data_IF_231364741107
#
_entry.id   IF_231364741107
#
_cell.length_a   1.000
_cell.length_b   1.000
_cell.length_c   1.000
_cell.angle_alpha   90.00
_cell.angle_beta   90.00
_cell.angle_gamma   90.00
#
_symmetry.space_group_name_H-M   'P 1'
#
loop_
_entity.id
_entity.type
_entity.pdbx_description
1 polymer ?
#
# COMPACT_ATOMS: atom_id res chain seq x y z
N UNK A 1 20.30 5.18 -25.22
CA UNK A 1 18.99 6.20 -24.03
C UNK A 1 18.45 5.28 -23.33
N UNK A 2 18.29 4.57 -22.00
CA UNK A 2 17.33 3.44 -21.87
C UNK A 2 15.99 3.86 -21.62
N UNK A 3 14.64 2.83 -22.17
CA UNK A 3 13.58 3.63 -21.47
C UNK A 3 13.29 4.53 -20.03
N UNK A 4 14.11 3.60 -19.20
CA UNK A 4 14.38 4.39 -17.56
C UNK A 4 14.53 5.77 -17.88
N UNK A 5 16.03 6.03 -18.23
CA UNK A 5 16.35 7.24 -18.24
C UNK A 5 15.16 8.00 -19.46
N UNK A 6 14.27 7.92 -19.80
CA UNK A 6 13.75 8.82 -20.92
C UNK A 6 12.56 8.78 -20.27
N UNK A 7 11.92 8.47 -19.00
CA UNK A 7 10.81 8.20 -18.23
C UNK A 7 11.13 9.22 -16.84
N UNK A 8 12.99 8.95 -16.36
CA UNK A 8 13.00 10.12 -15.39
C UNK A 8 13.44 11.30 -15.82
N UNK A 9 13.49 11.13 -16.88
CA UNK A 9 13.80 12.67 -17.42
C UNK A 9 12.14 13.72 -17.81
N UNK A 10 11.37 13.17 -17.68
CA UNK A 10 9.62 13.80 -17.09
C UNK A 10 10.10 14.86 -15.99
N UNK A 11 9.24 16.01 -16.24
CA UNK A 11 9.47 16.89 -14.77
C UNK A 11 8.67 16.44 -14.23
N UNK A 12 7.35 15.36 -14.00
CA UNK A 12 6.93 14.93 -12.95
C UNK A 12 6.97 13.48 -12.46
N UNK A 13 7.76 12.58 -12.98
CA UNK A 13 8.62 11.76 -12.58
C UNK A 13 9.73 12.04 -11.65
N UNK A 14 9.10 11.25 -10.81
CA UNK A 14 10.19 11.45 -9.36
C UNK A 14 11.05 10.32 -9.47
N UNK A 15 11.15 8.79 -9.44
CA UNK A 15 11.74 7.99 -10.02
C UNK A 15 11.05 6.94 -11.09
N UNK A 16 11.63 6.06 -11.78
CA UNK A 16 11.47 4.85 -12.35
C UNK A 16 11.84 3.69 -11.40
N UNK A 17 11.45 2.53 -11.01
CA UNK A 17 11.53 1.78 -10.47
C UNK A 17 11.45 0.65 -11.22
N UNK A 18 12.64 -0.60 -11.03
CA UNK A 18 13.10 -1.78 -11.91
C UNK A 18 12.44 -2.80 -10.72
N UNK A 19 11.71 -3.96 -11.36
CA UNK A 19 11.25 -5.04 -10.38
C UNK A 19 12.44 -5.14 -9.56
N UNK A 20 13.81 -5.54 -10.09
CA UNK A 20 15.19 -5.33 -9.44
C UNK A 20 15.19 -4.78 -8.38
N UNK A 21 15.24 -3.40 -8.39
CA UNK A 21 15.30 -2.36 -7.46
C UNK A 21 14.41 -2.53 -6.06
N UNK A 22 12.96 -2.81 -6.70
CA UNK A 22 11.90 -2.84 -6.26
C UNK A 22 11.73 -4.31 -5.07
N UNK A 23 12.57 -5.17 -5.42
CA UNK A 23 13.06 -6.41 -5.41
C UNK A 23 14.08 -6.22 -4.06
N UNK A 24 15.18 -5.56 -4.21
CA UNK A 24 16.35 -5.63 -3.64
C UNK A 24 16.26 -4.52 -2.46
N UNK A 25 15.39 -4.01 -3.34
CA UNK A 25 15.49 -2.27 -2.50
C UNK A 25 15.23 -2.01 -1.13
N UNK A 26 15.57 -1.61 0.03
CA UNK A 26 15.47 -1.16 0.91
C UNK A 26 14.77 0.42 1.27
N UNK A 27 13.83 0.93 2.41
CA UNK A 27 12.69 1.67 2.33
C UNK A 27 11.17 1.41 1.94
N UNK A 28 10.71 2.70 2.69
CA UNK A 28 9.38 2.39 2.24
C UNK A 28 8.64 2.54 1.09
N UNK A 29 9.00 2.91 -0.14
CA UNK A 29 8.41 2.68 -1.52
C UNK A 29 8.88 1.93 -1.91
N UNK A 30 9.68 0.80 -1.80
CA UNK A 30 10.17 -0.56 -2.21
C UNK A 30 9.12 -1.31 -2.08
N UNK A 31 9.15 -1.13 -0.58
CA UNK A 31 8.42 -2.03 0.41
C UNK A 31 6.88 -1.56 -0.41
N UNK A 32 6.00 -0.92 -0.69
CA UNK A 32 5.23 -0.49 -1.33
C UNK A 32 4.69 -0.81 -2.38
N UNK A 33 5.78 -1.13 -3.67
CA UNK A 33 5.70 -1.38 -4.92
C UNK A 33 6.11 -2.88 -4.58
N UNK A 34 6.84 -3.56 -4.05
CA UNK A 34 6.90 -4.64 -3.63
C UNK A 34 5.45 -5.71 -3.26
N UNK A 35 4.71 -4.70 -2.35
CA UNK A 35 3.09 -5.44 -1.86
C UNK A 35 2.29 -5.46 -2.63
N UNK A 36 2.17 -4.60 -4.09
CA UNK A 36 1.99 -4.54 -4.91
C UNK A 36 2.17 -4.92 -5.89
N UNK A 37 3.19 -5.82 -6.11
CA UNK A 37 3.83 -6.24 -7.20
C UNK A 37 2.99 -7.77 -7.43
N UNK A 38 2.73 -8.18 -8.28
CA UNK A 38 2.43 -9.34 -8.70
C UNK A 38 3.21 -10.14 -10.44
N UNK A 39 4.02 -11.13 -9.99
CA UNK A 39 4.89 -11.69 -10.95
C UNK A 39 3.73 -12.41 -11.98
N UNK A 40 4.29 -12.05 -13.46
CA UNK A 40 3.04 -12.22 -14.77
C UNK A 40 2.30 -11.50 -14.69
N UNK A 41 1.60 -10.03 -13.83
CA UNK A 41 0.61 -9.61 -14.01
C UNK A 41 1.07 -8.23 -13.77
N UNK A 42 2.05 -7.80 -13.34
CA UNK A 42 2.60 -6.24 -13.34
C UNK A 42 3.56 -6.34 -14.56
N UNK A 43 3.50 -4.87 -14.65
CA UNK A 43 4.41 -4.42 -16.00
C UNK A 43 5.82 -4.36 -15.07
N UNK A 44 7.18 -4.92 -16.04
CA UNK A 44 8.62 -4.03 -15.54
C UNK A 44 9.05 -3.35 -15.16
N UNK A 45 8.25 -2.11 -14.94
CA UNK A 45 8.54 -1.09 -14.66
C UNK A 45 7.52 -0.43 -13.22
N UNK A 46 7.61 0.59 -12.60
CA UNK A 46 6.79 1.07 -11.63
C UNK A 46 6.94 3.18 -11.85
N UNK A 47 6.31 3.63 -11.80
CA UNK A 47 6.53 4.96 -11.92
C UNK A 47 5.33 5.55 -10.59
N UNK A 48 6.78 6.47 -10.36
CA UNK A 48 7.10 7.13 -9.02
C UNK A 48 6.80 8.30 -9.39
N UNK A 49 5.85 9.05 -9.60
CA UNK A 49 5.66 10.90 -10.04
C UNK A 49 5.95 11.04 -8.52
N UNK A 50 6.25 12.54 -8.68
CA UNK A 50 6.20 13.60 -7.41
C UNK A 50 4.83 13.97 -6.77
N UNK A 51 4.84 13.91 -5.37
CA UNK A 51 4.00 14.64 -4.46
C UNK A 51 2.89 15.74 -5.78
N UNK A 52 1.68 15.28 -5.15
CA UNK A 52 0.57 16.38 -6.16
C UNK A 52 0.80 15.82 -7.75
N UNK A 53 1.62 15.47 -8.25
CA UNK A 53 1.51 14.77 -9.94
C UNK A 53 0.91 13.46 -9.96
N UNK A 54 -0.46 13.48 -10.70
CA UNK A 54 -0.77 12.07 -11.18
C UNK A 54 -1.72 12.51 -12.53
N UNK A 55 -1.31 10.94 -13.13
CA UNK A 55 -2.15 10.94 -14.45
C UNK A 55 -3.79 11.07 -14.26
N UNK A 56 -4.45 11.79 -14.46
CA UNK A 56 -6.10 12.09 -14.90
C UNK A 56 -6.41 13.33 -16.38
N UNK A 57 -7.55 12.91 -16.84
CA UNK A 57 -7.95 13.66 -17.83
C UNK A 57 -8.96 14.29 -17.24
N UNK A 58 -8.99 14.54 -15.95
CA UNK A 58 -10.47 14.74 -15.36
C UNK A 58 -10.47 15.22 -13.57
N UNK A 59 -10.82 16.03 -13.23
CA UNK A 59 -11.09 16.35 -11.69
C UNK A 59 -9.70 15.74 -10.92
N UNK A 60 -9.71 14.84 -10.06
CA UNK A 60 -8.96 14.11 -9.18
C UNK A 60 -8.93 12.49 -9.03
N UNK A 61 -7.74 12.01 -8.69
CA UNK A 61 -7.76 10.73 -8.43
C UNK A 61 -6.71 10.43 -7.19
N UNK A 62 -6.63 9.12 -7.31
CA UNK A 62 -5.66 8.31 -6.41
C UNK A 62 -4.58 7.09 -6.57
N UNK A 63 -3.76 6.83 -6.04
CA UNK A 63 -2.93 5.40 -6.59
C UNK A 63 -1.51 5.66 -6.46
N UNK A 64 -1.00 7.07 -5.91
CA UNK A 64 0.50 7.03 -5.64
C UNK A 64 0.75 6.84 -4.06
N UNK A 65 1.75 6.20 -4.07
CA UNK A 65 2.46 6.12 -2.70
C UNK A 65 2.34 6.96 -1.64
N UNK A 66 1.94 7.76 -1.60
CA UNK A 66 2.08 9.12 -0.81
C UNK A 66 0.88 9.34 0.17
N UNK A 67 1.39 9.18 1.29
CA UNK A 67 0.17 9.25 2.42
C UNK A 67 -1.13 9.70 2.32
N UNK A 68 -1.76 10.65 1.79
CA UNK A 68 -2.75 11.65 1.43
C UNK A 68 -3.19 10.05 0.59
N UNK A 69 -2.73 9.13 -0.09
CA UNK A 69 -3.68 8.38 -0.87
C UNK A 69 -3.66 6.97 -0.29
N UNK A 70 -3.06 6.78 0.96
CA UNK A 70 -2.82 5.38 1.91
C UNK A 70 -3.37 5.87 3.31
N UNK A 71 -3.44 6.66 3.62
CA UNK A 71 -3.99 6.98 5.21
C UNK A 71 -5.46 6.96 5.12
N UNK A 72 -6.17 5.82 5.65
CA UNK A 72 -7.27 5.86 5.15
C UNK A 72 -8.38 5.29 6.88
N UNK A 73 -9.20 5.78 7.26
CA UNK A 73 -10.05 5.58 8.28
C UNK A 73 -10.61 3.60 8.31
N UNK A 74 -10.14 3.75 9.53
CA UNK A 74 -10.72 1.77 10.38
C UNK A 74 -11.55 1.76 11.41
N UNK A 75 -12.65 1.40 11.38
CA UNK A 75 -13.53 2.12 12.41
C UNK A 75 -13.80 0.33 12.51
N UNK A 76 -13.79 -0.42 13.88
CA UNK A 76 -14.94 -1.60 14.12
C UNK A 76 -15.91 -1.02 14.80
N UNK A 77 -16.82 -1.52 14.76
CA UNK A 77 -18.12 -1.35 15.15
C UNK A 77 -19.43 -2.41 15.69
N UNK A 78 -19.70 -2.82 16.68
CA UNK A 78 -20.74 -3.98 17.27
C UNK A 78 -20.42 -4.20 18.59
N UNK A 79 -21.26 -5.55 18.99
CA UNK A 79 -22.01 -5.56 19.89
C UNK A 79 -20.53 -6.28 21.07
N UNK A 80 -19.34 -6.87 20.40
CA UNK A 80 -18.17 -6.86 21.01
C UNK A 80 -17.19 -6.10 20.73
N UNK A 81 -17.52 -4.91 20.29
CA UNK A 81 -16.00 -3.68 20.12
C UNK A 81 -16.49 -2.74 21.45
N UNK A 82 -15.38 -2.49 22.17
CA UNK A 82 -15.54 -1.47 23.43
C UNK A 82 -15.21 -0.54 22.14
N UNK A 83 -15.97 1.11 22.72
CA UNK A 83 -15.31 2.11 22.51
C UNK A 83 -14.06 2.47 22.53
N UNK A 84 -13.41 3.27 21.78
CA UNK A 84 -12.27 3.60 21.77
C UNK A 84 -11.45 4.10 20.84
N UNK A 85 -10.27 4.95 20.99
CA UNK A 85 -9.38 4.97 19.57
C UNK A 85 -7.81 4.54 20.12
N UNK A 86 -7.32 4.39 19.14
CA UNK A 86 -5.42 4.02 19.02
C UNK A 86 -4.78 4.63 17.83
N UNK A 87 -3.99 5.14 18.10
CA UNK A 87 -2.77 6.28 16.66
C UNK A 87 -2.05 4.84 16.29
N UNK A 88 -2.18 3.68 16.98
CA UNK A 88 -1.14 2.10 16.65
C UNK A 88 -1.02 2.16 14.93
N UNK A 89 -0.23 2.17 14.11
CA UNK A 89 -0.03 1.33 13.42
C UNK A 89 -1.11 0.63 12.95
N UNK A 90 -1.92 0.49 11.59
CA UNK A 90 -2.68 -0.41 11.38
C UNK A 90 -2.38 -0.33 9.65
N UNK A 91 -2.48 -1.31 9.42
CA UNK A 91 -2.71 -1.76 7.59
C UNK A 91 -4.17 -2.76 7.24
N UNK A 92 -4.56 -2.20 6.25
CA UNK A 92 -6.23 -3.00 5.31
C UNK A 92 -6.24 -4.08 5.58
N UNK A 93 -4.65 -4.44 5.15
CA UNK A 93 -4.66 -6.48 5.04
C UNK A 93 -5.10 -6.61 7.08
N UNK A 94 -4.92 -6.10 7.90
CA UNK A 94 -5.12 -6.62 9.47
C UNK A 94 -6.60 -6.62 9.64
N UNK A 95 -7.09 -6.06 8.76
CA UNK A 95 -9.11 -6.10 8.93
C UNK A 95 -9.15 -7.83 9.09
N UNK A 96 -8.75 -8.59 8.20
CA UNK A 96 -9.37 -10.01 8.19
C UNK A 96 -8.89 -10.86 9.38
N UNK A 97 -7.66 -10.61 9.75
CA UNK A 97 -7.33 -11.41 10.77
C UNK A 97 -7.84 -11.31 12.58
N UNK A 98 -8.03 -9.71 12.17
CA UNK A 98 -8.78 -9.00 13.46
C UNK A 98 -10.24 -9.79 13.49
N UNK A 99 -10.91 -9.66 12.36
CA UNK A 99 -12.23 -10.41 12.05
C UNK A 99 -12.54 -11.95 12.18
N UNK A 100 -11.44 -12.01 11.86
CA UNK A 100 -11.20 -13.72 12.45
C UNK A 100 -11.09 -14.74 14.07
N UNK A 101 -10.34 -13.34 14.70
CA UNK A 101 -10.36 -13.35 16.03
C UNK A 101 -11.76 -13.25 16.86
N UNK A 102 -12.24 -12.79 16.12
CA UNK A 102 -13.54 -12.10 17.02
C UNK A 102 -14.64 -12.92 16.85
N UNK A 103 -14.71 -13.62 15.22
CA UNK A 103 -15.28 -14.74 14.95
C UNK A 103 -15.06 -15.73 15.60
N UNK A 104 -13.73 -16.41 16.08
CA UNK A 104 -13.20 -17.62 16.16
C UNK A 104 -13.25 -18.33 15.17
N UNK A 105 -12.64 -17.64 13.94
CA UNK A 105 -12.53 -18.72 12.92
C UNK A 105 -10.75 -18.55 12.91
N UNK A 106 -10.01 -20.28 12.28
CA UNK A 106 -9.16 -19.94 12.40
C UNK A 106 -8.38 -19.27 11.07
N UNK A 107 -7.39 -18.28 11.01
CA UNK A 107 -6.51 -17.79 10.06
C UNK A 107 -5.49 -19.06 9.47
N UNK A 108 -5.24 -18.84 7.68
CA UNK A 108 -4.68 -18.99 7.34
C UNK A 108 -2.94 -18.77 7.85
N UNK A 109 -2.24 -19.84 7.53
CA UNK A 109 -0.84 -19.44 7.60
C UNK A 109 -0.21 -18.75 6.52
N UNK A 110 -1.41 -18.37 5.36
CA UNK A 110 -0.29 -17.49 4.27
C UNK A 110 -1.25 -15.98 4.46
N UNK A 111 -1.07 -15.15 5.65
CA UNK A 111 -1.36 -13.62 5.43
C UNK A 111 -0.49 -12.54 5.55
N UNK A 112 -0.51 -11.77 5.14
CA UNK A 112 0.11 -11.18 5.42
C UNK A 112 -0.01 -10.02 7.05
N UNK A 113 -1.03 -10.01 6.85
CA UNK A 113 -1.86 -8.98 8.06
C UNK A 113 -2.15 -9.38 9.25
N UNK A 114 -2.20 -8.91 10.96
CA UNK A 114 -2.04 -9.22 11.74
C UNK A 114 -2.93 -8.72 12.35
N UNK A 115 -3.18 -9.78 14.06
CA UNK A 115 -4.87 -9.52 14.43
C UNK A 115 -4.48 -7.72 15.35
N UNK A 116 -5.29 -6.92 15.35
CA UNK A 116 -5.59 -5.99 15.49
C UNK A 116 -5.82 -6.14 17.42
N UNK A 117 -5.26 -5.43 18.35
CA UNK A 117 -5.72 -5.43 20.05
C UNK A 117 -7.00 -4.45 19.81
N UNK A 118 -7.87 -4.44 20.15
CA UNK A 118 -9.34 -3.62 20.18
C UNK A 118 -9.34 -3.80 21.53
N UNK A 119 -8.79 -2.74 22.48
CA UNK A 119 -9.02 -2.15 23.88
C UNK A 119 -9.87 -1.93 24.35
#
# INVERSE_FOLDING_TARGET
MGIESLLENQPYVKQVWTVEETMGGDGEIAGLYRNSYVEEKSGDLFLQFHPSCFLTSSGASHGTPYEFDRNIPLVFYGRAIKPGMTDAIAHSVDIATTLADILRVSVPANVDGRRLVLD
#
